data_IF_014332379566
#
_entry.id   IF_014332379566
#
_cell.length_a   1.000
_cell.length_b   1.000
_cell.length_c   1.000
_cell.angle_alpha   90.00
_cell.angle_beta   90.00
_cell.angle_gamma   90.00
#
_symmetry.space_group_name_H-M   'P 1'
#
loop_
_entity.id
_entity.type
_entity.pdbx_description
1 polymer ?
#
# COMPACT_ATOMS: atom_id res chain seq x y z
N UNK A 1 -11.16 -26.19 7.72
CA UNK A 1 -10.52 -25.64 6.53
C UNK A 1 -10.01 -24.21 6.97
N UNK A 2 -8.94 -24.14 7.37
CA UNK A 2 -8.31 -22.64 7.09
C UNK A 2 -8.53 -22.15 5.53
N UNK A 3 -9.50 -21.10 5.64
CA UNK A 3 -9.77 -20.28 4.63
C UNK A 3 -8.08 -19.15 4.61
N UNK A 4 -7.43 -19.90 3.60
CA UNK A 4 -6.43 -18.60 3.40
C UNK A 4 -6.89 -17.52 3.57
N UNK A 5 -7.11 -16.59 4.67
CA UNK A 5 -7.16 -15.07 4.42
C UNK A 5 -6.19 -14.75 3.48
N UNK A 6 -7.03 -14.17 2.28
CA UNK A 6 -6.19 -13.24 1.36
C UNK A 6 -6.71 -11.99 1.85
N UNK A 7 -5.71 -11.32 1.78
CA UNK A 7 -6.17 -9.58 2.35
C UNK A 7 -6.41 -8.95 1.39
N UNK A 8 -7.64 -8.12 1.59
CA UNK A 8 -8.69 -7.88 0.66
C UNK A 8 -7.81 -6.64 -0.41
N UNK A 9 -8.21 -6.69 -1.53
CA UNK A 9 -7.59 -5.58 -2.16
C UNK A 9 -8.06 -4.18 -2.27
N UNK A 10 -6.82 -3.84 -2.49
CA UNK A 10 -6.69 -2.02 -1.71
C UNK A 10 -7.66 -1.12 -2.68
N UNK A 11 -7.99 -1.39 -3.95
CA UNK A 11 -8.87 -0.43 -4.94
C UNK A 11 -10.67 -0.86 -4.09
N UNK A 12 -10.33 -1.93 -3.77
CA UNK A 12 -11.75 -2.08 -3.45
C UNK A 12 -12.26 -1.68 -1.77
N UNK A 13 -10.99 -0.81 -1.49
CA UNK A 13 -11.48 -0.31 0.27
C UNK A 13 -12.79 0.21 0.23
N UNK A 14 -12.63 1.26 -0.29
CA UNK A 14 -14.07 1.79 -0.08
C UNK A 14 -15.44 1.12 -0.02
N UNK A 15 -15.69 -0.16 -0.75
CA UNK A 15 -16.62 -0.94 -0.42
C UNK A 15 -16.42 -1.83 0.76
N UNK A 16 -15.37 -1.65 1.49
CA UNK A 16 -14.74 -2.15 2.12
C UNK A 16 -16.01 -2.28 3.93
N UNK A 17 -15.55 -3.16 4.92
CA UNK A 17 -16.38 -3.36 6.15
C UNK A 17 -15.40 -2.43 6.71
N UNK A 18 -15.86 -1.14 8.03
CA UNK A 18 -14.79 -0.83 8.92
C UNK A 18 -13.88 -1.66 9.68
N UNK A 19 -13.99 -3.13 9.69
CA UNK A 19 -12.82 -3.51 10.15
C UNK A 19 -11.98 -4.03 9.22
N UNK A 20 -12.89 -4.04 7.71
CA UNK A 20 -11.25 -4.28 6.95
C UNK A 20 -10.59 -3.18 6.44
N UNK A 21 -11.19 -2.02 6.75
CA UNK A 21 -10.46 -0.78 6.17
C UNK A 21 -9.47 -0.63 8.01
N UNK A 22 -9.94 -0.56 9.24
CA UNK A 22 -8.89 -0.19 10.08
C UNK A 22 -7.74 -1.64 10.03
N UNK A 23 -7.74 -2.76 9.42
CA UNK A 23 -6.49 -3.27 9.02
C UNK A 23 -6.12 -3.22 7.67
N UNK A 24 -6.14 -2.68 7.17
CA UNK A 24 -5.60 -2.13 5.70
C UNK A 24 -5.24 -0.62 6.46
N UNK A 25 -5.26 0.08 7.12
CA UNK A 25 -4.78 1.45 7.86
C UNK A 25 -3.66 0.60 8.60
N UNK A 26 -3.92 -0.32 9.45
CA UNK A 26 -2.89 -0.55 10.80
C UNK A 26 -1.26 -1.14 9.25
N UNK A 27 -2.05 -2.10 8.76
CA UNK A 27 -0.76 -2.78 7.50
C UNK A 27 -0.12 -0.86 7.17
N UNK A 28 -0.82 -0.80 6.10
CA UNK A 28 -0.19 0.65 5.71
C UNK A 28 0.73 1.34 6.64
N UNK A 29 -0.18 1.61 7.81
CA UNK A 29 0.94 2.15 9.04
C UNK A 29 2.30 1.27 9.26
N UNK A 30 1.61 -0.03 9.21
CA UNK A 30 3.45 -0.85 9.43
C UNK A 30 4.56 -0.60 8.30
N UNK A 31 3.93 -0.64 7.35
CA UNK A 31 5.21 -0.84 6.20
C UNK A 31 5.97 0.22 6.18
N UNK A 32 5.29 1.84 6.51
CA UNK A 32 5.65 2.90 6.24
C UNK A 32 6.87 2.83 7.73
N UNK A 33 6.67 2.37 8.83
CA UNK A 33 7.22 2.09 9.70
C UNK A 33 8.33 1.67 10.22
N UNK A 34 8.66 0.40 8.67
CA UNK A 34 9.41 -0.55 8.42
C UNK A 34 10.59 -0.10 7.68
N UNK A 35 11.76 1.16 8.47
CA UNK A 35 12.28 2.18 7.53
C UNK A 35 13.12 1.34 6.63
N UNK A 36 13.59 0.06 7.06
CA UNK A 36 14.45 -0.96 6.25
C UNK A 36 13.66 -1.61 4.85
N UNK A 37 12.16 -1.51 4.77
CA UNK A 37 11.48 -2.57 4.20
C UNK A 37 11.37 -1.78 2.67
N UNK A 38 11.61 -2.78 1.85
CA UNK A 38 11.40 -2.26 0.53
C UNK A 38 10.05 -3.14 0.20
N UNK A 39 9.24 -2.38 -0.69
CA UNK A 39 8.08 -2.86 -0.91
C UNK A 39 7.77 -3.05 -2.75
N UNK A 40 6.50 -4.01 -2.98
CA UNK A 40 6.49 -3.95 -4.62
C UNK A 40 4.89 -3.56 -4.09
N UNK A 41 4.90 -2.34 -5.17
CA UNK A 41 3.03 -2.10 -5.48
C UNK A 41 2.94 -2.35 -6.78
N UNK A 42 1.56 -3.32 -6.78
CA UNK A 42 0.84 -4.15 -7.64
C UNK A 42 -0.16 -3.13 -8.01
N UNK A 43 -0.42 -2.16 -9.16
CA UNK A 43 -1.20 -1.55 -9.54
C UNK A 43 -2.68 -2.06 -10.09
N UNK A 44 -3.94 -1.30 -9.65
CA UNK A 44 -5.04 -2.11 -10.44
C UNK A 44 -5.28 -2.10 -12.27
N UNK A 45 -6.06 -3.08 -12.37
CA UNK A 45 -5.89 -2.96 -14.07
C UNK A 45 -4.43 -2.91 -14.78
N UNK A 46 -4.34 -2.38 -15.29
CA UNK A 46 -3.16 -2.92 -16.44
C UNK A 46 -1.60 -2.21 -16.86
N UNK A 47 -2.02 -1.18 -15.49
CA UNK A 47 -0.62 -0.24 -15.15
C UNK A 47 0.60 -0.68 -14.90
N UNK A 48 1.42 -0.59 -14.85
CA UNK A 48 2.95 -1.31 -14.70
C UNK A 48 3.35 -0.89 -13.06
N UNK A 49 3.71 -2.31 -12.61
CA UNK A 49 3.60 -1.65 -11.14
C UNK A 49 4.75 -1.11 -10.63
N UNK A 50 5.16 -0.65 -9.36
CA UNK A 50 6.50 -0.07 -8.81
C UNK A 50 7.10 -1.10 -8.12
N UNK A 51 8.26 -1.28 -8.31
CA UNK A 51 9.28 -2.32 -7.57
C UNK A 51 10.27 -2.05 -6.79
N UNK A 52 10.02 -2.29 -5.68
CA UNK A 52 11.38 -1.99 -4.90
C UNK A 52 11.41 -0.57 -3.80
N UNK A 53 10.17 -0.02 -3.76
CA UNK A 53 10.00 1.08 -3.22
C UNK A 53 10.03 1.27 -1.81
N UNK A 54 10.54 2.32 -1.17
CA UNK A 54 10.02 2.54 0.23
C UNK A 54 8.76 3.42 0.55
N UNK A 55 8.00 2.83 1.19
CA UNK A 55 6.55 3.64 1.50
C UNK A 55 7.36 4.91 2.44
N UNK A 56 6.90 6.12 2.23
CA UNK A 56 7.74 7.35 3.02
C UNK A 56 6.41 7.35 4.03
N UNK A 57 5.14 8.26 3.56
CA UNK A 57 4.04 8.20 4.45
C UNK A 57 2.63 7.72 4.09
N UNK A 58 1.64 7.84 4.53
CA UNK A 58 0.47 7.66 4.89
C UNK A 58 -0.65 8.79 4.71
N UNK A 59 -1.08 9.05 4.21
CA UNK A 59 -2.28 10.61 4.10
C UNK A 59 -3.76 9.72 4.54
N UNK A 60 -4.00 10.24 5.71
CA UNK A 60 -6.10 10.49 5.78
C UNK A 60 -6.83 11.40 5.44
N UNK A 61 -6.87 10.91 4.58
CA UNK A 61 -7.97 12.26 4.33
C UNK A 61 -9.25 12.81 5.11
N UNK A 62 -9.49 13.52 5.79
CA UNK A 62 -10.97 14.04 6.11
C UNK A 62 -12.45 13.77 5.87
N UNK A 63 -12.28 14.42 4.53
CA UNK A 63 -13.42 14.09 3.14
C UNK A 63 -13.50 13.28 2.08
N UNK A 64 -14.41 12.39 2.29
CA UNK A 64 -14.47 11.52 1.30
C UNK A 64 -13.10 10.61 0.72
N UNK A 65 -12.65 9.86 1.00
CA UNK A 65 -12.19 8.51 0.58
C UNK A 65 -10.68 8.02 -0.24
N UNK A 66 -9.99 9.37 -0.37
CA UNK A 66 -8.73 9.14 -0.75
C UNK A 66 -7.57 8.70 0.39
N UNK A 67 -7.39 7.77 0.80
CA UNK A 67 -5.72 7.67 1.26
C UNK A 67 -4.64 7.83 0.20
N UNK A 68 -3.72 8.30 0.06
CA UNK A 68 -2.55 8.33 -0.06
C UNK A 68 -1.17 7.88 0.47
N UNK A 69 -0.95 7.13 -0.83
CA UNK A 69 -0.19 6.46 -0.22
C UNK A 69 1.36 7.30 -0.65
N UNK A 70 2.06 7.25 -0.24
CA UNK A 70 3.44 8.09 -0.57
C UNK A 70 4.70 7.20 -0.96
N UNK A 71 5.29 7.17 -1.79
CA UNK A 71 6.68 6.58 -1.92
C UNK A 71 8.00 6.72 -2.78
N UNK A 72 9.00 6.48 -2.16
CA UNK A 72 10.19 6.64 -3.09
C UNK A 72 10.66 5.31 -3.94
N UNK A 73 11.29 5.84 -4.97
CA UNK A 73 11.28 5.19 -5.76
C UNK A 73 13.18 4.89 -5.94
N UNK A 74 13.71 3.27 -6.43
CA UNK A 74 14.80 3.44 -6.47
C UNK A 74 15.75 4.16 -6.96
N UNK A 75 15.12 4.84 -7.63
CA UNK A 75 15.78 6.29 -8.47
C UNK A 75 15.72 7.97 -7.50
N UNK A 76 15.01 7.49 -6.60
CA UNK A 76 15.25 8.40 -5.84
C UNK A 76 13.91 9.72 -5.92
N UNK A 77 13.04 9.17 -6.76
CA UNK A 77 11.77 9.88 -7.27
C UNK A 77 10.70 9.57 -5.96
N UNK A 78 9.93 10.65 -5.81
CA UNK A 78 8.98 10.54 -4.81
C UNK A 78 7.44 10.85 -5.63
N UNK A 79 6.79 9.50 -5.21
CA UNK A 79 5.28 9.59 -5.81
C UNK A 79 4.50 9.39 -4.86
N UNK A 80 3.08 10.00 -5.25
CA UNK A 80 1.69 9.73 -4.04
C UNK A 80 1.10 9.32 -5.54
N UNK A 81 0.00 8.07 -4.57
CA UNK A 81 -0.72 7.44 -5.58
C UNK A 81 -2.26 7.28 -4.76
N UNK A 82 -3.71 7.80 -5.02
CA UNK A 82 -4.58 7.19 -4.28
C UNK A 82 -4.49 5.36 -4.14
N UNK A 83 -5.15 5.17 -3.04
CA UNK A 83 -5.06 3.56 -2.85
C UNK A 83 -5.99 3.27 -3.97
N UNK A 84 -7.41 3.75 -4.40
CA UNK A 84 -7.87 3.27 -5.18
C UNK A 84 -7.14 2.41 -6.82
N UNK A 85 -5.59 3.09 -6.85
CA UNK A 85 -4.83 2.85 -7.79
C UNK A 85 -4.51 1.36 -7.61
N UNK A 86 -4.15 1.19 -6.48
CA UNK A 86 -3.55 0.15 -5.81
C UNK A 86 -4.18 -1.30 -5.79
N UNK A 87 -3.83 -2.78 -6.25
CA UNK A 87 -4.32 -3.93 -6.08
C UNK A 87 -3.99 -4.46 -4.90
N UNK A 88 -2.44 -4.07 -4.68
CA UNK A 88 -1.91 -4.51 -3.16
C UNK A 88 -0.09 -4.26 -3.39
N UNK A 89 -0.05 -4.30 -2.18
CA UNK A 89 1.38 -3.65 -1.47
C UNK A 89 2.40 -4.69 -1.02
N UNK A 90 3.26 -5.48 -1.63
CA UNK A 90 3.95 -6.74 -1.03
C UNK A 90 4.95 -6.41 -0.78
N UNK A 91 5.47 -7.33 0.24
CA UNK A 91 7.50 -6.95 0.72
C UNK A 91 7.98 -7.88 -0.48
N UNK A 92 9.68 -6.97 -0.89
CA UNK A 92 9.59 -6.94 -2.28
C UNK A 92 10.95 -8.45 -1.73
N UNK A 93 10.65 -8.84 -0.05
CA UNK A 93 12.47 -9.48 0.39
C UNK A 93 13.65 -9.31 0.18
N UNK A 94 13.63 -7.69 -0.28
CA UNK A 94 14.87 -6.99 0.28
C UNK A 94 14.81 -6.10 1.48
N UNK A 95 15.86 -5.65 2.18
CA UNK A 95 16.14 -4.93 3.20
C UNK A 95 16.92 -3.92 3.09
N UNK A 96 16.75 -2.56 3.17
CA UNK A 96 18.04 -1.57 2.88
C UNK A 96 19.35 -2.27 3.49
N UNK A 97 20.13 -1.69 3.54
CA UNK A 97 21.99 -2.58 3.97
C UNK A 97 22.12 -1.46 4.80
#
# INVERSE_FOLDING_TARGET
MSKKYKPPELHEYRGLTSSEQTAIHQMLISYVREENCRFNIIMSGKAEPYNLVKLTSINFENEASAIWVNFETITGEQIALPIGFLSRIEFSGQQEI
#
